data_IF_684324808685
#
_entry.id   IF_684324808685
#
_cell.length_a   1.000
_cell.length_b   1.000
_cell.length_c   1.000
_cell.angle_alpha   90.00
_cell.angle_beta   90.00
_cell.angle_gamma   90.00
#
_symmetry.space_group_name_H-M   'P 1'
#
loop_
_entity.id
_entity.type
_entity.pdbx_description
1 polymer ?
#
# COMPACT_ATOMS: atom_id res chain seq x y z
N UNK A 1 -32.09 -14.50 60.91
CA UNK A 1 -30.96 -13.15 59.94
C UNK A 1 -29.57 -14.12 60.14
N UNK A 2 -28.92 -14.70 60.46
CA UNK A 2 -27.68 -15.01 60.48
C UNK A 2 -27.35 -16.01 59.41
N UNK A 3 -28.06 -17.25 59.31
CA UNK A 3 -28.28 -18.21 58.47
C UNK A 3 -28.50 -17.89 57.13
N UNK A 4 -29.48 -16.60 56.87
CA UNK A 4 -29.86 -16.26 55.33
C UNK A 4 -28.22 -15.37 54.60
N UNK A 5 -27.49 -14.56 55.19
CA UNK A 5 -26.57 -14.31 55.12
C UNK A 5 -25.22 -15.45 54.96
N UNK A 6 -24.95 -15.95 55.78
CA UNK A 6 -24.07 -17.19 55.82
C UNK A 6 -24.50 -17.77 54.19
N UNK A 7 -25.94 -18.22 54.11
CA UNK A 7 -26.06 -18.73 52.25
C UNK A 7 -25.83 -17.77 51.19
N UNK A 8 -26.24 -16.70 51.28
CA UNK A 8 -25.81 -15.52 50.03
C UNK A 8 -24.09 -16.15 50.11
N UNK A 9 -23.40 -15.30 50.71
CA UNK A 9 -22.17 -15.88 50.73
C UNK A 9 -20.94 -17.10 50.06
N UNK A 10 -22.16 -18.23 50.62
CA UNK A 10 -21.58 -19.70 49.84
C UNK A 10 -22.33 -19.42 48.61
N UNK A 11 -23.23 -19.36 48.31
CA UNK A 11 -23.97 -18.89 46.94
C UNK A 11 -22.90 -17.91 46.03
N UNK A 12 -22.28 -16.73 46.57
CA UNK A 12 -21.54 -15.99 45.76
C UNK A 12 -20.22 -16.37 45.39
N UNK A 13 -19.70 -17.35 46.55
CA UNK A 13 -18.68 -17.88 46.02
C UNK A 13 -18.74 -18.85 45.24
N UNK A 14 -19.82 -19.54 45.60
CA UNK A 14 -20.00 -20.65 44.08
C UNK A 14 -20.11 -20.25 42.92
N UNK A 15 -20.80 -18.88 42.66
CA UNK A 15 -20.94 -18.40 41.46
C UNK A 15 -19.73 -17.82 40.88
N UNK A 16 -18.67 -17.14 41.70
CA UNK A 16 -17.33 -16.88 41.50
C UNK A 16 -16.69 -17.81 40.82
N UNK A 17 -16.73 -18.86 41.32
CA UNK A 17 -15.72 -19.60 41.04
C UNK A 17 -16.01 -20.64 39.95
N UNK A 18 -17.64 -20.85 39.83
CA UNK A 18 -17.93 -21.04 38.63
C UNK A 18 -17.63 -20.54 37.56
N UNK A 19 -17.70 -18.71 37.57
CA UNK A 19 -17.07 -18.19 36.50
C UNK A 19 -15.52 -18.26 35.84
N UNK A 20 -15.33 -18.33 37.05
CA UNK A 20 -13.55 -18.66 36.64
C UNK A 20 -13.19 -19.84 35.85
N UNK A 21 -14.19 -21.12 36.56
CA UNK A 21 -14.20 -22.17 35.72
C UNK A 21 -14.60 -22.47 33.98
N UNK A 22 -15.24 -21.25 33.77
CA UNK A 22 -15.81 -21.12 32.24
C UNK A 22 -15.25 -20.10 31.40
N UNK A 23 -13.96 -19.80 32.23
CA UNK A 23 -12.76 -19.46 30.89
C UNK A 23 -12.53 -20.20 29.45
N UNK A 24 -13.18 -20.38 28.73
CA UNK A 24 -13.03 -21.01 27.27
C UNK A 24 -11.65 -20.90 26.94
N UNK A 25 -10.62 -21.85 27.84
CA UNK A 25 -9.10 -21.86 27.01
C UNK A 25 -9.32 -22.39 25.51
N UNK A 26 -8.98 -21.52 24.86
CA UNK A 26 -8.80 -21.98 23.56
C UNK A 26 -7.44 -22.54 23.19
N UNK A 27 -7.44 -24.11 22.86
CA UNK A 27 -6.54 -24.68 22.73
C UNK A 27 -5.08 -24.10 22.63
N UNK A 28 -3.71 -24.18 23.28
CA UNK A 28 -2.59 -23.90 22.91
C UNK A 28 -1.90 -24.52 21.12
N UNK A 29 -2.77 -25.45 20.92
CA UNK A 29 -2.24 -26.14 19.62
C UNK A 29 -2.28 -24.72 18.14
N UNK A 30 -3.68 -23.94 18.68
CA UNK A 30 -3.61 -22.78 17.33
C UNK A 30 -2.66 -21.90 17.85
N UNK A 31 -1.92 -21.82 18.46
CA UNK A 31 -0.67 -20.83 18.79
C UNK A 31 0.81 -21.31 18.76
N UNK A 32 1.41 -20.93 17.42
CA UNK A 32 2.58 -21.11 17.16
C UNK A 32 2.96 -22.32 16.36
N UNK A 33 3.01 -22.69 15.30
CA UNK A 33 3.99 -22.94 14.30
C UNK A 33 5.02 -21.69 14.03
N UNK A 34 5.93 -21.76 15.04
CA UNK A 34 7.25 -21.35 15.21
C UNK A 34 8.04 -20.65 13.76
N UNK A 35 7.43 -20.71 12.12
CA UNK A 35 7.41 -19.65 11.35
C UNK A 35 6.38 -20.22 10.26
N UNK A 36 5.16 -19.62 10.18
CA UNK A 36 4.58 -19.90 8.84
C UNK A 36 4.37 -18.35 7.89
N UNK A 37 5.05 -18.39 7.00
CA UNK A 37 5.31 -17.20 6.09
C UNK A 37 4.27 -17.60 5.10
N UNK A 38 3.03 -17.00 5.48
CA UNK A 38 1.43 -17.63 5.57
C UNK A 38 1.01 -16.19 4.74
N UNK A 39 1.01 -16.37 3.55
CA UNK A 39 0.33 -15.07 2.35
C UNK A 39 -0.73 -15.69 2.13
N UNK A 40 -1.57 -14.39 2.08
CA UNK A 40 -3.01 -14.58 1.61
C UNK A 40 -3.46 -13.74 0.56
N UNK A 41 -3.90 -14.28 -0.94
CA UNK A 41 -4.60 -13.20 -1.59
C UNK A 41 -5.77 -13.00 -1.70
N UNK A 42 -6.64 -12.34 -1.85
CA UNK A 42 -8.10 -12.27 -1.59
C UNK A 42 -7.87 -11.02 -3.03
N UNK A 43 -9.34 -11.74 -3.80
CA UNK A 43 -9.58 -11.32 -4.94
C UNK A 43 -11.32 -10.93 -5.12
N UNK A 44 -11.47 -9.97 -5.30
CA UNK A 44 -13.53 -9.40 -6.12
C UNK A 44 -12.70 -8.99 -7.26
N UNK A 45 -13.47 -9.67 -8.14
CA UNK A 45 -13.19 -9.06 -10.03
C UNK A 45 -14.48 -8.54 -9.93
N UNK A 46 -15.47 -8.34 -9.07
CA UNK A 46 -16.62 -8.31 -9.05
C UNK A 46 -17.17 -6.16 -8.77
N UNK A 47 -18.13 -5.41 -9.68
CA UNK A 47 -18.18 -4.15 -9.64
C UNK A 47 -19.66 -4.09 -9.57
N UNK A 48 -19.84 -3.07 -8.95
CA UNK A 48 -21.28 -2.47 -9.21
C UNK A 48 -21.90 -3.11 -7.70
N UNK A 49 -22.53 -2.02 -7.45
CA UNK A 49 -23.88 -2.32 -6.34
C UNK A 49 -24.45 -3.89 -6.44
N UNK A 50 -25.23 -4.02 -7.96
CA UNK A 50 -25.93 -5.80 -7.50
C UNK A 50 -24.71 -6.84 -7.15
N UNK A 51 -23.40 -6.31 -7.14
CA UNK A 51 -22.56 -7.38 -6.43
C UNK A 51 -21.96 -7.18 -5.29
N UNK A 52 -22.68 -6.07 -4.22
CA UNK A 52 -22.35 -5.97 -2.82
C UNK A 52 -22.11 -7.18 -2.26
N UNK A 53 -22.79 -8.61 -2.62
CA UNK A 53 -21.89 -9.37 -1.89
C UNK A 53 -21.09 -10.34 -2.09
N UNK A 54 -20.21 -9.99 -3.38
CA UNK A 54 -18.54 -10.15 -3.37
C UNK A 54 -17.94 -9.96 -2.67
N UNK A 55 -17.68 -8.32 -2.51
CA UNK A 55 -17.00 -7.57 -1.62
C UNK A 55 -17.47 -7.92 -0.16
N UNK A 56 -18.63 -7.95 -0.05
CA UNK A 56 -19.01 -8.34 1.67
C UNK A 56 -18.13 -9.80 2.21
N UNK A 57 -18.14 -10.59 1.46
CA UNK A 57 -17.81 -11.76 1.20
C UNK A 57 -16.27 -11.73 1.67
N UNK A 58 -15.43 -11.14 0.51
CA UNK A 58 -14.30 -10.97 0.35
C UNK A 58 -13.64 -10.37 1.84
N UNK A 59 -14.02 -9.16 2.16
CA UNK A 59 -13.82 -8.22 3.43
C UNK A 59 -14.22 -9.51 4.55
N UNK A 60 -15.09 -9.97 4.80
CA UNK A 60 -15.33 -11.20 5.74
C UNK A 60 -14.52 -12.28 5.65
N UNK A 61 -13.62 -12.34 4.68
CA UNK A 61 -12.68 -13.73 4.65
C UNK A 61 -11.39 -13.03 5.65
N UNK A 62 -11.48 -11.60 5.07
CA UNK A 62 -9.90 -10.60 5.10
C UNK A 62 -10.17 -10.77 6.98
N UNK A 63 -11.22 -10.26 7.17
CA UNK A 63 -11.37 -10.22 8.82
C UNK A 63 -10.76 -11.78 9.44
N UNK A 64 -10.98 -12.63 8.71
CA UNK A 64 -11.25 -14.07 9.51
C UNK A 64 -9.99 -14.27 9.20
N UNK A 65 -9.03 -13.90 8.40
CA UNK A 65 -7.43 -14.32 8.15
C UNK A 65 -6.55 -13.46 9.27
N UNK A 66 -7.32 -12.32 9.07
CA UNK A 66 -6.42 -11.35 10.53
C UNK A 66 -7.08 -12.15 11.85
N UNK A 67 -8.20 -12.18 11.84
CA UNK A 67 -8.23 -13.15 13.09
C UNK A 67 -7.22 -13.94 13.65
N UNK A 68 -6.92 -14.94 12.28
CA UNK A 68 -6.28 -16.12 12.70
C UNK A 68 -4.16 -15.58 12.89
N UNK A 69 -4.17 -14.26 13.17
CA UNK A 69 -2.67 -13.88 13.02
C UNK A 69 -2.02 -14.16 12.15
N UNK A 70 -2.76 -13.31 10.97
CA UNK A 70 -2.16 -13.15 9.56
C UNK A 70 -1.51 -11.21 9.40
N UNK A 71 -0.87 -11.26 9.39
CA UNK A 71 -0.85 -9.79 10.00
C UNK A 71 -1.02 -8.73 8.13
N UNK A 72 -1.56 -7.63 8.27
CA UNK A 72 -1.74 -6.77 6.43
C UNK A 72 -0.75 -7.34 6.13
N UNK A 73 0.29 -6.63 6.05
CA UNK A 73 1.75 -7.10 5.47
C UNK A 73 1.96 -8.44 4.71
N UNK A 74 1.09 -9.47 5.01
CA UNK A 74 0.88 -10.39 4.58
C UNK A 74 -0.33 -10.95 3.82
N UNK A 75 -0.87 -10.20 3.64
CA UNK A 75 -2.57 -9.88 2.85
C UNK A 75 -2.38 -9.19 1.80
N UNK A 76 -2.36 -9.64 0.57
CA UNK A 76 -2.56 -9.02 -0.92
C UNK A 76 -4.26 -9.33 -0.90
N UNK A 77 -5.22 -7.48 -0.35
CA UNK A 77 -6.73 -7.40 -1.50
C UNK A 77 -6.54 -6.83 -2.22
N UNK A 78 -7.31 -7.69 -3.11
CA UNK A 78 -7.64 -7.02 -4.26
C UNK A 78 -9.41 -6.31 -4.21
N UNK A 79 -9.71 -5.42 -4.38
CA UNK A 79 -11.54 -5.41 -4.43
C UNK A 79 -11.41 -4.21 -4.93
N UNK A 80 -12.96 -3.94 -5.99
CA UNK A 80 -13.27 -2.79 -6.44
C UNK A 80 -13.87 -1.35 -5.72
N UNK A 81 -13.77 -2.08 -4.32
CA UNK A 81 -13.42 -1.01 -3.41
C UNK A 81 -14.91 0.55 -3.56
N UNK A 82 -16.16 -0.35 -4.15
CA UNK A 82 -17.07 0.91 -4.83
C UNK A 82 -18.06 0.81 -4.37
N UNK A 83 -18.03 0.25 -3.09
CA UNK A 83 -19.66 -0.61 -2.30
C UNK A 83 -19.90 0.47 -0.93
N UNK A 84 -18.89 0.95 -0.54
CA UNK A 84 -18.54 1.79 0.89
C UNK A 84 -19.10 3.05 0.42
N UNK A 85 -18.58 3.56 -0.37
CA UNK A 85 -19.37 5.27 -1.05
C UNK A 85 -20.24 4.82 -2.07
N UNK A 86 -20.66 3.85 -2.62
CA UNK A 86 -21.73 4.08 -2.91
C UNK A 86 -23.06 4.81 -2.93
N UNK A 87 -23.87 5.59 -3.65
CA UNK A 87 -24.89 6.26 -3.30
C UNK A 87 -26.33 5.70 -2.97
N UNK A 88 -26.22 3.94 -3.45
CA UNK A 88 -26.95 3.10 -3.04
C UNK A 88 -26.96 3.23 -2.16
N UNK A 89 -25.78 3.58 -1.16
CA UNK A 89 -25.20 2.57 0.51
C UNK A 89 -26.50 3.40 1.11
N UNK A 90 -26.81 2.91 1.80
CA UNK A 90 -27.68 3.88 2.92
C UNK A 90 -26.94 4.38 4.58
N UNK A 91 -25.74 3.48 4.25
CA UNK A 91 -24.96 3.28 5.25
C UNK A 91 -23.56 3.83 4.93
N UNK A 92 -23.09 5.16 4.48
CA UNK A 92 -21.71 5.88 4.11
C UNK A 92 -20.68 4.86 4.87
N UNK A 93 -19.84 4.31 4.05
CA UNK A 93 -18.17 4.08 4.66
C UNK A 93 -18.57 2.60 5.60
N UNK A 94 -19.28 2.11 5.05
CA UNK A 94 -20.02 0.61 5.93
C UNK A 94 -20.44 -0.36 4.63
N UNK A 95 -19.93 -1.44 5.08
CA UNK A 95 -20.33 -2.81 4.30
C UNK A 95 -20.80 -3.92 5.29
N UNK A 96 -22.36 -4.10 4.93
CA UNK A 96 -22.39 -5.62 6.06
C UNK A 96 -22.31 -6.85 5.23
N UNK A 97 -22.22 -8.27 5.78
CA UNK A 97 -22.58 -9.45 5.17
C UNK A 97 -23.89 -10.01 5.99
N UNK A 98 -24.11 -9.50 6.45
CA UNK A 98 -25.38 -10.17 7.54
C UNK A 98 -26.84 -9.02 7.30
N UNK A 99 -28.14 -9.05 7.60
CA UNK A 99 -29.49 -8.40 6.95
C UNK A 99 -29.37 -7.38 8.40
N UNK A 100 -28.88 -8.19 9.94
CA UNK A 100 -28.87 -7.56 11.02
C UNK A 100 -27.87 -6.82 11.17
N UNK A 101 -26.77 -6.08 10.18
CA UNK A 101 -25.76 -5.04 10.28
C UNK A 101 -24.80 -5.61 11.45
N UNK A 102 -24.71 -6.66 12.02
CA UNK A 102 -24.15 -6.86 13.25
C UNK A 102 -22.51 -6.63 13.08
N UNK A 103 -21.94 -6.68 12.26
CA UNK A 103 -20.30 -6.03 11.77
C UNK A 103 -20.24 -5.41 10.53
N UNK A 104 -19.68 -4.12 10.71
CA UNK A 104 -19.18 -3.43 9.52
C UNK A 104 -17.86 -4.77 9.07
N UNK A 105 -17.90 -4.65 7.94
CA UNK A 105 -16.89 -5.67 7.26
C UNK A 105 -16.15 -4.78 6.87
N UNK A 106 -16.18 -4.11 6.62
CA UNK A 106 -14.98 -2.59 5.97
C UNK A 106 -14.25 -1.93 7.12
N UNK A 107 -14.79 -0.91 7.91
CA UNK A 107 -14.36 -0.39 8.76
C UNK A 107 -13.45 0.22 8.89
N UNK A 108 -12.42 0.03 9.80
CA UNK A 108 -10.64 1.60 10.13
C UNK A 108 -9.64 0.24 9.75
N UNK A 109 -10.02 -1.08 9.90
CA UNK A 109 -8.83 -2.19 9.85
C UNK A 109 -8.94 -3.19 8.54
N UNK A 110 -9.19 -2.15 7.69
CA UNK A 110 -8.91 -2.72 5.69
C UNK A 110 -7.99 -2.10 5.16
N UNK A 111 -6.87 -3.17 5.12
CA UNK A 111 -6.03 -2.07 3.70
C UNK A 111 -6.01 -2.93 2.30
N UNK A 112 -6.97 -2.15 1.81
CA UNK A 112 -6.70 -2.44 0.01
C UNK A 112 -5.90 -1.88 -0.62
N UNK A 113 -5.36 -3.01 -1.30
CA UNK A 113 -3.82 -2.62 -1.86
C UNK A 113 -4.32 -2.55 -3.19
N UNK A 114 -5.28 -3.29 -3.86
CA UNK A 114 -5.59 -3.07 -5.26
C UNK A 114 -7.20 -2.75 -5.40
N UNK A 115 -7.25 -0.99 -5.88
CA UNK A 115 -8.78 -0.75 -5.86
C UNK A 115 -8.89 -0.55 -7.79
N UNK A 116 -10.15 -1.33 -7.47
CA UNK A 116 -10.66 -1.31 -9.43
C UNK A 116 -10.32 -0.45 -10.27
N UNK A 117 -10.20 0.89 -10.11
CA UNK A 117 -9.28 1.94 -11.12
C UNK A 117 -7.89 1.65 -12.04
N UNK A 118 -7.61 0.00 -11.36
CA UNK A 118 -6.79 -0.40 -12.54
C UNK A 118 -7.20 -0.49 -14.29
N UNK A 119 -6.44 -0.44 -15.04
CA UNK A 119 -6.52 -0.15 -16.28
C UNK A 119 -6.72 -1.64 -16.98
N UNK A 120 -5.92 -2.27 -16.76
CA UNK A 120 -5.60 -3.99 -17.43
C UNK A 120 -5.36 -4.76 -16.11
N UNK A 121 -6.18 -6.25 -16.10
CA UNK A 121 -5.82 -6.88 -15.55
C UNK A 121 -5.22 -8.14 -16.58
N UNK A 122 -4.07 -8.74 -16.72
CA UNK A 122 -3.41 -9.34 -17.47
C UNK A 122 -4.48 -11.31 -17.20
N UNK A 123 -5.13 -11.43 -18.02
CA UNK A 123 -5.69 -12.94 -17.83
C UNK A 123 -5.16 -14.03 -18.00
N UNK A 124 -3.67 -13.94 -18.31
CA UNK A 124 -2.52 -14.92 -17.97
C UNK A 124 -2.42 -14.85 -16.36
N UNK A 125 -1.58 -13.47 -16.11
CA UNK A 125 -1.55 -13.43 -15.19
C UNK A 125 -2.44 -13.44 -13.33
N UNK A 126 -3.71 -12.98 -13.65
CA UNK A 126 -4.81 -12.59 -13.13
C UNK A 126 -4.72 -11.59 -11.98
N UNK A 127 -3.74 -10.52 -12.49
CA UNK A 127 -3.71 -9.47 -11.56
C UNK A 127 -3.71 -8.33 -12.53
N UNK A 128 -4.19 -6.90 -11.80
CA UNK A 128 -3.76 -5.82 -12.04
C UNK A 128 -2.32 -5.22 -12.60
N UNK A 129 -1.82 -5.28 -13.59
CA UNK A 129 -0.60 -4.99 -14.18
C UNK A 129 -0.22 -3.46 -13.53
N UNK A 130 -1.07 -2.23 -14.52
CA UNK A 130 -0.83 -1.14 -14.43
C UNK A 130 -2.38 -0.26 -13.90
N UNK A 131 -1.76 0.96 -13.46
CA UNK A 131 -2.94 1.85 -12.88
C UNK A 131 -3.40 2.94 -14.13
N UNK A 132 -4.30 3.41 -14.12
CA UNK A 132 -4.85 4.20 -15.43
C UNK A 132 -3.52 5.76 -15.84
N UNK A 133 -2.90 6.09 -14.62
CA UNK A 133 -2.52 7.52 -14.96
C UNK A 133 -0.86 6.41 -15.72
N UNK A 134 -0.49 5.78 -15.01
CA UNK A 134 0.80 4.80 -15.81
C UNK A 134 0.39 4.33 -16.79
N UNK A 135 -0.32 3.89 -17.27
CA UNK A 135 -0.93 3.33 -18.44
C UNK A 135 -0.69 4.36 -19.82
N UNK A 136 -1.47 5.53 -19.54
CA UNK A 136 -1.95 6.55 -20.25
C UNK A 136 -0.03 7.24 -20.25
N UNK A 137 0.45 7.38 -19.27
CA UNK A 137 1.93 8.10 -19.42
C UNK A 137 2.90 6.80 -19.97
N UNK A 138 3.13 5.70 -19.79
CA UNK A 138 3.69 4.67 -20.66
C UNK A 138 3.12 5.16 -22.50
N UNK A 139 1.68 5.00 -22.43
CA UNK A 139 1.67 4.98 -23.90
C UNK A 139 2.29 6.31 -24.49
N UNK A 140 2.34 7.81 -23.66
CA UNK A 140 2.83 8.85 -24.21
C UNK A 140 4.21 8.77 -24.15
N UNK A 141 5.12 8.09 -23.55
CA UNK A 141 6.53 8.07 -23.69
C UNK A 141 6.86 7.16 -24.29
N UNK A 142 5.82 6.01 -25.07
CA UNK A 142 6.98 5.09 -25.86
C UNK A 142 6.56 5.97 -27.62
N UNK A 143 5.70 7.15 -27.63
CA UNK A 143 6.21 7.73 -28.79
C UNK A 143 6.61 9.14 -28.85
N UNK A 144 7.57 9.03 -27.44
CA UNK A 144 8.25 9.93 -27.12
C UNK A 144 10.16 9.56 -27.85
N UNK A 145 10.33 10.07 -28.72
CA UNK A 145 11.63 9.65 -29.71
C UNK A 145 12.45 10.98 -29.29
N UNK A 146 13.56 11.47 -29.52
CA UNK A 146 14.96 12.14 -28.90
C UNK A 146 14.59 13.27 -30.16
N UNK A 147 14.19 13.33 -30.93
CA UNK A 147 13.59 14.30 -32.18
C UNK A 147 12.57 14.66 -31.93
N UNK A 148 11.63 14.06 -30.93
CA UNK A 148 10.44 14.52 -30.85
C UNK A 148 10.26 16.31 -30.02
N UNK A 149 9.13 16.99 -30.70
CA UNK A 149 8.83 18.51 -30.14
C UNK A 149 8.02 18.19 -29.15
N UNK A 150 7.71 16.95 -28.61
CA UNK A 150 6.42 16.97 -27.52
C UNK A 150 6.56 17.75 -26.26
N UNK A 151 6.06 18.53 -25.32
CA UNK A 151 6.04 19.67 -24.79
C UNK A 151 6.16 18.83 -23.14
N UNK A 152 6.59 19.41 -21.89
CA UNK A 152 5.74 19.12 -20.93
C UNK A 152 4.71 19.13 -20.54
N UNK A 153 3.63 20.14 -21.13
CA UNK A 153 2.44 20.34 -20.84
C UNK A 153 1.61 19.28 -21.38
N UNK A 154 2.12 19.06 -22.88
CA UNK A 154 0.90 17.91 -23.38
C UNK A 154 1.50 16.65 -22.30
N UNK A 155 2.87 16.23 -22.19
CA UNK A 155 2.96 15.33 -20.56
C UNK A 155 2.21 14.86 -19.46
N UNK A 156 2.06 16.46 -18.98
CA UNK A 156 1.60 16.32 -17.79
C UNK A 156 -0.50 16.72 -18.14
N UNK A 157 -0.79 16.57 -19.35
CA UNK A 157 -2.02 16.64 -19.68
C UNK A 157 -2.61 15.04 -20.07
N UNK A 158 -1.85 14.52 -20.26
CA UNK A 158 -1.59 12.74 -20.75
C UNK A 158 -2.86 11.80 -19.69
N UNK A 159 -3.56 12.62 -18.71
CA UNK A 159 -4.39 11.93 -17.90
C UNK A 159 -5.56 12.54 -17.49
N UNK A 160 -6.25 13.07 -18.19
CA UNK A 160 -7.25 13.92 -17.79
C UNK A 160 -8.49 13.01 -16.84
N UNK A 161 -9.08 14.05 -16.19
CA UNK A 161 -10.21 13.39 -15.17
C UNK A 161 -11.06 12.26 -15.80
N UNK A 162 -11.47 12.28 -16.74
CA UNK A 162 -12.48 11.41 -17.71
C UNK A 162 -11.71 10.42 -17.88
N UNK A 163 -10.39 10.11 -18.11
CA UNK A 163 -9.85 8.80 -18.70
C UNK A 163 -9.11 8.23 -17.27
N UNK A 164 -8.75 9.10 -16.27
CA UNK A 164 -8.15 8.39 -15.01
C UNK A 164 -9.13 8.13 -13.50
N UNK A 165 -9.80 8.66 -13.61
CA UNK A 165 -10.93 9.47 -12.52
C UNK A 165 -10.47 9.66 -11.49
N UNK A 166 -9.43 10.64 -11.66
CA UNK A 166 -8.70 11.30 -10.51
C UNK A 166 -8.35 12.37 -11.11
N UNK A 167 -8.01 13.64 -10.47
CA UNK A 167 -7.35 14.59 -10.61
C UNK A 167 -5.41 14.58 -10.07
N UNK A 168 -5.10 14.86 -11.72
CA UNK A 168 -3.60 14.91 -11.75
C UNK A 168 -3.33 16.18 -10.82
N UNK A 169 -2.12 16.12 -9.91
CA UNK A 169 -1.71 17.37 -9.06
C UNK A 169 -0.25 17.39 -10.13
N UNK A 170 0.10 18.97 -10.30
CA UNK A 170 1.08 18.93 -10.47
C UNK A 170 1.64 20.34 -9.95
N UNK A 171 2.94 20.19 -9.57
CA UNK A 171 3.88 21.60 -8.81
C UNK A 171 4.23 22.21 -9.88
N UNK A 172 3.80 23.39 -10.50
CA UNK A 172 4.82 24.14 -11.31
C UNK A 172 5.96 24.72 -10.95
N UNK A 173 5.88 25.22 -9.15
CA UNK A 173 6.28 26.45 -8.93
C UNK A 173 7.89 26.03 -8.71
N UNK A 174 8.18 24.70 -8.56
CA UNK A 174 9.39 24.30 -9.04
C UNK A 174 10.28 24.51 -9.73
N UNK A 175 9.45 24.59 -11.00
CA UNK A 175 10.30 24.51 -12.63
C UNK A 175 10.00 25.95 -12.99
N UNK A 176 11.40 26.37 -13.13
CA UNK A 176 11.09 27.92 -13.95
C UNK A 176 11.04 28.37 -15.24
N UNK A 177 10.96 27.07 -15.68
CA UNK A 177 10.32 27.25 -17.24
C UNK A 177 9.22 26.99 -18.19
N UNK A 178 8.17 27.94 -18.51
CA UNK A 178 7.46 27.19 -19.41
C UNK A 178 6.88 26.32 -19.59
N UNK A 179 6.43 25.44 -18.96
CA UNK A 179 5.74 23.77 -19.46
C UNK A 179 5.69 23.67 -20.97
N UNK A 180 4.97 24.80 -21.78
CA UNK A 180 4.18 25.00 -22.93
C UNK A 180 5.29 24.89 -24.32
N UNK A 181 6.36 25.17 -23.71
CA UNK A 181 7.53 25.21 -24.84
C UNK A 181 8.90 24.40 -24.14
N UNK A 182 8.94 24.39 -23.40
CA UNK A 182 10.23 22.89 -22.77
C UNK A 182 9.69 21.52 -23.30
N UNK A 183 10.20 21.35 -24.45
CA UNK A 183 10.12 19.94 -24.33
C UNK A 183 10.50 18.85 -23.74
N UNK A 184 9.28 17.59 -23.77
CA UNK A 184 9.77 16.59 -21.97
C UNK A 184 11.15 15.62 -22.42
N UNK A 185 11.79 16.00 -23.57
CA UNK A 185 13.24 15.10 -23.81
C UNK A 185 14.44 16.09 -22.79
N UNK A 186 14.08 17.20 -23.15
CA UNK A 186 14.92 18.15 -22.13
C UNK A 186 14.66 17.49 -20.91
N UNK A 187 13.49 17.13 -20.39
CA UNK A 187 13.58 16.19 -18.99
C UNK A 187 13.79 15.00 -18.76
N UNK A 188 13.34 14.06 -19.62
CA UNK A 188 13.24 12.92 -20.09
C UNK A 188 14.67 12.04 -20.53
N UNK A 189 15.17 13.20 -21.34
CA UNK A 189 15.91 12.83 -22.26
C UNK A 189 17.18 13.41 -22.37
N UNK A 190 17.87 13.55 -21.39
CA UNK A 190 19.27 13.39 -21.09
C UNK A 190 19.95 12.23 -21.08
N UNK A 191 20.46 12.21 -22.36
CA UNK A 191 21.40 11.60 -23.04
C UNK A 191 22.41 12.48 -22.96
N UNK A 192 23.06 12.01 -22.17
CA UNK A 192 24.41 12.94 -21.93
C UNK A 192 25.50 12.30 -22.96
N UNK A 193 25.92 13.46 -23.39
CA UNK A 193 27.10 12.84 -24.80
C UNK A 193 27.74 12.10 -23.78
N UNK A 194 27.94 10.96 -24.08
CA UNK A 194 29.45 10.65 -23.73
C UNK A 194 30.60 10.57 -24.86
N UNK A 195 31.95 11.19 -24.54
CA UNK A 195 32.93 11.31 -24.92
C UNK A 195 33.60 9.82 -24.72
N UNK A 196 34.01 8.88 -25.15
CA UNK A 196 34.91 7.98 -24.80
C UNK A 196 36.68 8.39 -25.37
N UNK A 197 36.94 9.18 -23.97
CA UNK A 197 38.37 9.02 -23.80
C UNK A 197 39.01 7.65 -24.09
N UNK A 198 39.75 7.77 -24.27
CA UNK A 198 41.44 6.50 -24.16
C UNK A 198 42.30 7.15 -22.87
N UNK A 199 42.35 8.41 -22.81
CA UNK A 199 43.67 9.11 -22.24
C UNK A 199 42.54 9.34 -20.48
N UNK A 200 43.32 9.48 -19.57
CA UNK A 200 42.68 9.83 -18.18
C UNK A 200 42.70 11.05 -18.48
N UNK A 201 41.19 11.97 -18.19
CA UNK A 201 40.69 13.28 -17.74
C UNK A 201 40.99 13.01 -16.34
N UNK A 202 41.88 14.18 -16.30
CA UNK A 202 41.66 14.98 -14.55
C UNK A 202 40.78 15.60 -14.68
N UNK A 203 39.77 14.68 -13.01
CA UNK A 203 38.32 14.93 -13.14
C UNK A 203 39.45 16.55 -12.04
N UNK A 204 39.10 17.96 -12.47
CA UNK A 204 39.25 18.48 -11.56
C UNK A 204 38.61 18.97 -10.14
N UNK A 205 39.04 18.61 -9.44
CA UNK A 205 38.06 18.46 -8.27
C UNK A 205 37.36 19.32 -7.78
N UNK A 206 35.97 18.98 -7.52
CA UNK A 206 34.60 19.93 -7.19
C UNK A 206 35.20 21.18 -6.01
N UNK A 207 35.27 22.58 -6.13
CA UNK A 207 35.78 23.52 -5.35
C UNK A 207 35.14 22.67 -3.86
N UNK A 208 35.42 22.35 -3.04
CA UNK A 208 35.37 22.08 -2.05
C UNK A 208 34.47 23.10 -0.54
N UNK A 209 33.42 23.40 -0.97
CA UNK A 209 32.52 24.30 -0.32
C UNK A 209 32.78 24.75 0.76
N UNK A 210 33.45 25.89 1.27
CA UNK A 210 33.76 26.38 2.13
C UNK A 210 32.89 26.68 3.15
N UNK A 211 32.82 25.23 3.88
CA UNK A 211 32.57 25.20 5.34
C UNK A 211 32.12 26.66 6.23
N UNK A 212 30.75 27.26 6.30
CA UNK A 212 30.98 28.45 7.30
C UNK A 212 31.01 27.45 8.79
N UNK A 213 31.80 28.15 9.36
CA UNK A 213 32.23 28.11 11.05
C UNK A 213 31.11 27.81 11.72
N UNK A 214 31.38 26.00 11.52
CA UNK A 214 29.82 25.66 12.29
C UNK A 214 30.29 25.55 14.10
N UNK A 215 29.51 26.49 15.01
CA UNK A 215 29.53 26.55 16.31
C UNK A 215 29.92 25.12 16.64
N UNK A 216 31.06 24.65 17.41
CA UNK A 216 31.06 23.48 17.99
C UNK A 216 30.29 23.01 19.07
N UNK A 217 29.16 22.73 19.35
CA UNK A 217 28.39 22.22 20.55
C UNK A 217 26.77 21.55 19.90
N UNK A 218 27.93 20.50 19.42
CA UNK A 218 26.54 19.09 19.43
C UNK A 218 27.96 18.08 18.76
N UNK A 219 27.64 17.09 19.82
CA UNK A 219 28.46 15.68 19.33
C UNK A 219 27.66 15.05 18.07
N UNK A 220 28.77 14.29 17.39
CA UNK A 220 28.19 13.99 15.87
C UNK A 220 27.03 12.59 16.42
N UNK A 221 26.16 12.84 16.02
CA UNK A 221 24.90 11.73 16.22
C UNK A 221 25.27 10.78 14.34
N UNK A 222 26.36 9.68 14.85
CA UNK A 222 26.44 8.47 13.61
C UNK A 222 24.97 8.45 12.42
N UNK A 223 24.71 9.08 12.13
CA UNK A 223 24.01 8.53 11.11
C UNK A 223 24.01 7.77 9.96
N UNK A 224 23.73 6.38 9.63
CA UNK A 224 24.31 5.70 8.88
C UNK A 224 22.75 5.13 7.76
N UNK A 225 23.05 4.93 7.01
CA UNK A 225 21.75 4.78 5.99
C UNK A 225 21.57 3.48 6.32
N UNK A 226 20.14 3.15 6.25
CA UNK A 226 19.63 2.03 5.72
C UNK A 226 19.97 1.26 4.70
N UNK A 227 20.35 -0.48 4.39
CA UNK A 227 20.13 -0.69 3.20
C UNK A 227 18.94 -0.80 2.50
N UNK A 228 18.58 -0.31 1.09
CA UNK A 228 17.40 0.18 0.71
C UNK A 228 16.95 -1.77 0.42
N UNK A 229 17.17 -2.58 0.84
CA UNK A 229 16.77 -3.84 1.16
C UNK A 229 17.00 -5.50 1.81
N UNK A 230 16.70 -6.15 2.65
CA UNK A 230 17.10 -7.06 3.38
C UNK A 230 17.98 -8.02 2.65
N UNK A 231 19.00 -7.25 2.40
CA UNK A 231 20.04 -8.74 1.43
C UNK A 231 20.53 -9.25 2.43
N UNK A 232 20.47 -9.45 3.89
CA UNK A 232 20.49 -11.06 4.79
C UNK A 232 19.98 -12.20 4.26
N UNK A 233 18.51 -11.96 3.40
CA UNK A 233 17.81 -12.78 3.27
C UNK A 233 18.36 -13.79 1.24
N UNK A 234 19.07 -13.04 1.10
CA UNK A 234 19.80 -13.33 -0.42
C UNK A 234 20.82 -14.40 0.31
N UNK A 235 20.63 -15.92 0.02
CA UNK A 235 21.57 -16.89 -0.18
C UNK A 235 22.77 -16.19 -0.78
N UNK A 236 24.12 -15.74 -0.49
CA UNK A 236 25.30 -15.80 -1.37
C UNK A 236 25.42 -17.59 -2.12
N UNK A 237 25.11 -17.68 -3.17
CA UNK A 237 25.52 -18.39 -4.13
C UNK A 237 26.64 -18.15 -4.34
N UNK A 238 27.70 -18.23 -3.45
CA UNK A 238 29.05 -18.68 -4.40
C UNK A 238 28.67 -20.06 -5.13
N UNK A 239 28.84 -19.69 -6.35
CA UNK A 239 29.27 -20.48 -7.29
C UNK A 239 31.22 -20.90 -7.52
N UNK A 240 31.58 -22.02 -7.19
CA UNK A 240 32.85 -22.68 -7.33
C UNK A 240 32.35 -22.83 -8.75
#
# INVERSE_FOLDING_TARGET
>A
MVLMNRMYHVLFTIATVLSVAFSIEIPEEFQKSNHSNNWAVLVDTSRFWFNYRHVANVLSIYRSVKRLGIPDSQIILMISDDMACNPRNPRPATIFNNAHEQINVYGDDVEVDYRGYEHHVDSAIGVYIIDRYTYYVLQFLENVHPNSKRTMSEFLAVCPKSACLSTVGVRRDLFKRDPDKVPITDFFGSVRPVIITTDPIDILDTPKRKKKPENKTKSPVKREYLPQFPMHLVPNTKTG
#
